data_IF_165547047381
#
_entry.id   IF_165547047381
#
_cell.length_a   1.000
_cell.length_b   1.000
_cell.length_c   1.000
_cell.angle_alpha   90.00
_cell.angle_beta   90.00
_cell.angle_gamma   90.00
#
_symmetry.space_group_name_H-M   'P 1'
#
loop_
_entity.id
_entity.type
_entity.pdbx_description
1 polymer ?
#
# COMPACT_ATOMS: atom_id res chain seq x y z
N UNK A 1 5.49 -0.30 -3.88
CA UNK A 1 6.13 0.84 -4.46
C UNK A 1 7.77 0.72 -4.92
N UNK A 2 8.03 0.78 -6.33
CA UNK A 2 8.90 0.09 -6.76
C UNK A 2 10.23 0.67 -6.44
N UNK A 3 10.13 2.21 -6.32
CA UNK A 3 11.24 2.99 -5.52
C UNK A 3 13.02 2.54 -6.40
N UNK A 4 12.59 2.41 -7.54
CA UNK A 4 13.90 2.15 -8.12
C UNK A 4 15.22 3.19 -8.17
N UNK A 5 16.20 3.13 -8.26
CA UNK A 5 17.23 3.68 -8.53
C UNK A 5 16.96 4.56 -7.35
N UNK A 6 17.64 5.96 -7.26
CA UNK A 6 17.45 7.45 -6.77
C UNK A 6 16.50 7.52 -6.32
N UNK A 7 15.73 6.81 -6.44
CA UNK A 7 14.01 7.56 -5.90
C UNK A 7 14.12 7.75 -4.18
N UNK A 8 15.06 6.92 -2.88
CA UNK A 8 14.94 7.51 -1.98
C UNK A 8 15.46 8.54 -2.08
N UNK A 9 16.92 8.95 -2.80
CA UNK A 9 17.68 10.35 -2.28
C UNK A 9 16.70 11.60 -2.86
N UNK A 10 16.22 11.40 -3.72
CA UNK A 10 14.92 12.06 -4.72
C UNK A 10 14.11 12.33 -3.49
N UNK A 11 13.11 11.74 -2.88
CA UNK A 11 11.96 11.53 -1.65
C UNK A 11 12.79 12.35 -0.29
N UNK A 12 13.74 12.11 0.27
CA UNK A 12 14.72 12.58 1.10
C UNK A 12 14.60 13.88 1.01
N UNK A 13 15.05 14.76 -0.12
CA UNK A 13 15.72 15.93 -0.87
C UNK A 13 14.21 16.65 -0.96
N UNK A 14 13.26 16.20 -1.39
CA UNK A 14 11.67 16.63 -1.25
C UNK A 14 11.09 17.52 -0.71
N UNK A 15 10.39 18.11 -0.83
CA UNK A 15 9.29 19.01 0.17
C UNK A 15 8.32 18.00 0.81
N UNK A 16 8.19 16.43 0.26
CA UNK A 16 7.04 15.83 0.60
C UNK A 16 7.32 15.77 2.09
N UNK A 17 6.43 15.75 2.73
CA UNK A 17 5.69 15.61 4.02
C UNK A 17 5.45 14.37 4.40
N UNK A 18 5.32 13.15 4.10
CA UNK A 18 4.70 11.89 3.67
C UNK A 18 3.88 11.17 2.60
N UNK A 19 5.21 9.71 2.35
CA UNK A 19 4.62 8.85 1.32
C UNK A 19 3.64 7.55 1.91
N UNK A 20 2.62 7.76 1.82
CA UNK A 20 1.94 6.87 2.21
C UNK A 20 1.56 6.03 0.85
N UNK A 21 1.71 4.27 1.24
CA UNK A 21 2.19 3.25 0.03
C UNK A 21 1.53 1.81 0.80
N UNK A 22 1.01 1.18 -0.31
CA UNK A 22 0.61 -0.31 0.33
C UNK A 22 1.83 -0.90 0.40
N UNK A 23 1.92 -2.38 1.38
CA UNK A 23 2.74 -3.46 1.23
C UNK A 23 2.70 -4.45 -0.46
N UNK A 24 2.30 -3.78 -0.96
CA UNK A 24 2.16 -4.76 -2.04
C UNK A 24 3.58 -5.19 -2.69
N UNK A 25 4.25 -4.51 -2.97
CA UNK A 25 5.97 -5.45 -2.76
C UNK A 25 7.06 -4.65 -1.84
N UNK A 26 7.62 -5.67 -1.05
CA UNK A 26 8.08 -5.64 0.43
C UNK A 26 9.51 -4.34 0.17
N UNK A 27 9.58 -4.07 1.24
CA UNK A 27 10.20 -2.34 1.28
C UNK A 27 11.53 -3.14 1.84
N UNK A 28 12.67 -2.97 0.96
CA UNK A 28 13.64 -3.79 1.67
C UNK A 28 14.18 -2.55 2.60
N UNK A 29 14.80 -3.11 3.64
CA UNK A 29 15.37 -2.64 5.06
C UNK A 29 16.24 -1.03 4.63
N UNK A 30 17.26 -1.13 3.68
CA UNK A 30 17.90 -0.16 2.90
C UNK A 30 17.17 1.19 2.26
N UNK A 31 16.27 0.96 2.09
CA UNK A 31 14.94 1.62 1.29
C UNK A 31 14.09 2.22 2.44
N UNK A 32 14.15 2.13 3.85
CA UNK A 32 13.54 3.07 4.31
C UNK A 32 13.85 4.33 5.06
N UNK A 33 12.60 5.05 5.29
CA UNK A 33 13.13 6.77 5.38
C UNK A 33 11.61 6.91 6.21
N UNK A 34 12.51 7.96 6.86
CA UNK A 34 10.86 8.19 7.89
C UNK A 34 9.85 9.26 6.78
N UNK A 35 10.02 9.43 5.36
CA UNK A 35 8.48 9.50 5.15
C UNK A 35 7.88 8.83 4.23
N UNK A 36 8.23 7.43 5.06
CA UNK A 36 7.37 6.69 3.87
C UNK A 36 6.40 6.27 4.99
N UNK A 37 5.31 6.19 4.99
CA UNK A 37 4.67 5.19 5.82
C UNK A 37 3.84 4.10 5.00
N UNK A 38 4.14 2.74 5.36
CA UNK A 38 3.60 1.49 4.43
C UNK A 38 1.76 1.21 5.35
N UNK A 39 1.26 0.80 4.71
CA UNK A 39 -0.20 0.28 4.83
C UNK A 39 -0.51 -0.62 4.41
N UNK A 40 -1.29 -1.73 4.97
CA UNK A 40 -1.28 -3.46 4.67
C UNK A 40 -2.49 -3.44 4.01
N UNK A 41 -2.09 -3.62 2.50
CA UNK A 41 -3.17 -4.35 1.80
C UNK A 41 -3.37 -5.67 1.96
N UNK A 42 -3.14 -6.69 3.23
CA UNK A 42 -3.59 -7.68 3.38
C UNK A 42 -5.08 -7.93 3.48
N UNK A 43 -5.68 -6.79 4.35
CA UNK A 43 -6.90 -7.20 4.80
C UNK A 43 -7.80 -7.04 3.19
N UNK A 44 -7.79 -6.30 2.65
CA UNK A 44 -8.30 -6.54 1.20
C UNK A 44 -8.45 -7.52 0.56
N UNK A 45 -7.15 -8.06 0.71
CA UNK A 45 -6.68 -9.28 -0.55
C UNK A 45 -7.57 -10.73 0.46
N UNK A 46 -7.18 -10.63 2.01
CA UNK A 46 -7.97 -11.93 2.42
C UNK A 46 -9.68 -11.40 2.32
N UNK A 47 -10.19 -10.43 2.50
CA UNK A 47 -11.70 -10.42 2.05
C UNK A 47 -11.75 -10.49 0.71
N UNK A 48 -11.06 -10.18 -0.35
CA UNK A 48 -11.31 -10.63 -1.51
C UNK A 48 -11.58 -12.15 -1.83
N UNK A 49 -10.25 -12.49 -1.41
CA UNK A 49 -10.08 -14.14 -1.81
C UNK A 49 -11.52 -14.46 -1.00
N UNK A 50 -12.13 -14.73 0.07
CA UNK A 50 -13.03 -15.08 0.74
C UNK A 50 -14.33 -14.71 -0.19
N UNK A 51 -14.52 -13.68 -0.65
CA UNK A 51 -15.64 -13.42 -0.99
C UNK A 51 -15.69 -13.84 -2.15
N UNK A 52 -14.26 -13.68 -3.24
CA UNK A 52 -14.65 -14.43 -4.74
C UNK A 52 -15.41 -16.35 -4.20
N UNK A 53 -14.61 -16.64 -3.39
CA UNK A 53 -14.69 -18.00 -2.84
C UNK A 53 -16.05 -18.89 -2.51
N UNK A 54 -16.95 -17.50 -1.88
CA UNK A 54 -18.22 -17.25 -1.36
C UNK A 54 -19.05 -16.93 -2.72
N UNK A 55 -18.86 -16.82 -3.35
CA UNK A 55 -19.77 -16.15 -4.90
C UNK A 55 -20.36 -14.81 -4.59
N UNK A 56 -19.85 -13.77 -3.13
CA UNK A 56 -20.18 -12.80 -2.82
C UNK A 56 -19.49 -11.50 -3.63
N UNK A 57 -20.62 -10.35 -4.13
CA UNK A 57 -20.32 -9.45 -4.67
C UNK A 57 -18.99 -8.67 -4.06
N UNK A 58 -18.14 -8.65 -4.67
CA UNK A 58 -16.76 -7.93 -4.52
C UNK A 58 -16.90 -6.26 -4.54
N UNK A 59 -17.65 -5.35 -5.02
CA UNK A 59 -18.29 -3.85 -5.37
C UNK A 59 -18.71 -3.58 -4.25
N UNK A 60 -19.75 -4.27 -3.05
CA UNK A 60 -19.95 -4.03 -2.03
C UNK A 60 -18.88 -3.92 -1.49
N UNK A 61 -17.45 -4.28 -1.12
CA UNK A 61 -16.55 -4.18 -0.34
C UNK A 61 -15.81 -3.04 -0.66
N UNK A 62 -15.56 -2.59 -2.03
CA UNK A 62 -14.97 -1.30 -2.43
C UNK A 62 -15.70 -0.35 -2.34
N UNK A 63 -17.15 -0.07 -2.95
CA UNK A 63 -17.75 1.24 -2.88
C UNK A 63 -18.25 1.21 -1.37
N UNK A 64 -17.76 0.66 -0.65
CA UNK A 64 -18.20 1.09 1.30
C UNK A 64 -17.69 1.69 1.59
N UNK A 65 -17.51 3.06 1.61
CA UNK A 65 -16.66 3.89 2.06
C UNK A 65 -17.13 4.17 3.80
N UNK A 66 -16.72 3.52 4.42
CA UNK A 66 -17.39 3.63 6.01
C UNK A 66 -15.78 3.53 6.61
N UNK A 67 -14.91 4.55 6.84
CA UNK A 67 -13.88 4.97 7.35
C UNK A 67 -13.95 6.34 7.58
#
# INVERSE_FOLDING_TARGET
>A
GVLSGEAIQRLEASPIKELAMINTIPLPAGKRIDKIRVLSAGRIFAESIERIYSDMSLSSMLMNRND
#
